data_IF_711039924301
#
_entry.id   IF_711039924301
#
_cell.length_a   1.000
_cell.length_b   1.000
_cell.length_c   1.000
_cell.angle_alpha   90.00
_cell.angle_beta   90.00
_cell.angle_gamma   90.00
#
_symmetry.space_group_name_H-M   'P 1'
#
loop_
_entity.id
_entity.type
_entity.pdbx_description
1 polymer ?
#
# COMPACT_ATOMS: atom_id res chain seq x y z
N UNK A 1 -15.54 21.13 3.85
CA UNK A 1 -16.53 20.51 4.35
C UNK A 1 -16.93 20.03 2.62
N UNK A 2 -17.28 20.69 1.31
CA UNK A 2 -17.84 20.66 0.10
C UNK A 2 -16.56 19.50 -0.55
N UNK A 3 -15.99 19.81 -0.78
CA UNK A 3 -14.51 19.28 -0.78
C UNK A 3 -14.64 17.62 -0.76
N UNK A 4 -14.96 16.99 0.56
CA UNK A 4 -14.84 16.28 1.62
C UNK A 4 -16.08 15.03 1.01
N UNK A 5 -16.82 15.58 0.89
CA UNK A 5 -18.51 15.25 0.16
C UNK A 5 -18.05 15.25 -1.07
N UNK A 6 -17.76 15.91 -1.86
CA UNK A 6 -17.88 15.60 -3.07
C UNK A 6 -16.78 13.86 -3.41
N UNK A 7 -15.60 14.01 -2.99
CA UNK A 7 -14.81 12.79 -2.81
C UNK A 7 -15.39 11.89 -2.61
N UNK A 8 -16.07 11.97 -1.01
CA UNK A 8 -16.97 10.83 -0.67
C UNK A 8 -18.53 9.99 -1.80
N UNK A 9 -18.88 10.99 -2.52
CA UNK A 9 -19.92 10.42 -3.78
C UNK A 9 -18.84 9.78 -4.61
N UNK A 10 -17.89 10.35 -5.42
CA UNK A 10 -16.94 9.85 -6.29
C UNK A 10 -16.99 8.38 -5.92
N UNK A 11 -16.02 8.19 -4.57
CA UNK A 11 -16.19 6.67 -4.19
C UNK A 11 -17.00 5.89 -4.26
N UNK A 12 -18.34 6.21 -3.33
CA UNK A 12 -19.48 5.49 -3.77
C UNK A 12 -19.43 4.96 -5.09
N UNK A 13 -20.20 6.13 -5.79
CA UNK A 13 -19.55 6.07 -7.28
C UNK A 13 -18.67 5.17 -8.35
N UNK A 14 -17.57 5.11 -7.38
CA UNK A 14 -16.16 3.60 -7.76
C UNK A 14 -17.20 2.63 -7.40
N UNK A 15 -17.66 2.12 -6.90
CA UNK A 15 -18.31 1.13 -5.76
C UNK A 15 -17.39 0.86 -4.90
N UNK A 16 -16.79 1.80 -4.10
CA UNK A 16 -15.61 1.20 -3.12
C UNK A 16 -16.71 1.42 -1.97
N UNK A 17 -16.81 0.06 -1.61
CA UNK A 17 -17.25 -0.03 0.10
C UNK A 17 -17.07 0.89 1.11
N UNK A 18 -18.34 1.30 1.92
CA UNK A 18 -17.59 2.25 3.66
C UNK A 18 -17.24 1.22 3.74
N UNK A 19 -16.80 0.21 3.93
CA UNK A 19 -16.10 -0.82 5.01
C UNK A 19 -14.95 -0.72 5.04
N UNK A 20 -13.98 -0.78 3.84
CA UNK A 20 -12.64 -0.66 3.76
C UNK A 20 -11.94 0.72 3.99
N UNK A 21 -12.87 1.57 3.94
CA UNK A 21 -12.36 3.45 4.31
C UNK A 21 -12.84 3.31 5.54
N UNK A 22 -13.48 2.87 6.50
CA UNK A 22 -13.83 2.70 8.15
C UNK A 22 -12.48 2.34 8.39
N UNK A 23 -11.81 1.27 8.51
CA UNK A 23 -10.56 0.41 8.75
C UNK A 23 -9.48 1.35 8.50
N UNK A 24 -9.49 1.85 7.09
CA UNK A 24 -8.36 2.63 6.86
C UNK A 24 -8.50 3.64 7.74
N UNK A 25 -9.47 4.15 8.13
CA UNK A 25 -9.15 5.07 9.28
C UNK A 25 -8.86 4.82 10.67
N UNK A 26 -9.42 3.86 10.89
CA UNK A 26 -9.04 2.71 12.02
C UNK A 26 -7.55 2.67 12.64
N UNK A 27 -7.02 1.73 10.81
CA UNK A 27 -5.49 1.81 11.24
C UNK A 27 -4.91 2.48 10.74
N UNK A 28 -5.18 3.68 9.91
CA UNK A 28 -4.28 4.84 9.79
C UNK A 28 -3.68 5.13 11.00
N UNK A 29 -4.19 5.96 12.28
CA UNK A 29 -3.51 6.28 13.43
C UNK A 29 -2.62 4.93 14.09
N UNK A 30 -2.75 3.49 14.16
CA UNK A 30 -2.12 2.61 14.68
C UNK A 30 -1.23 2.67 13.80
N UNK A 31 -0.92 2.80 12.18
CA UNK A 31 0.23 2.72 12.00
C UNK A 31 1.28 3.82 11.94
N UNK A 32 0.49 5.12 11.91
CA UNK A 32 1.26 5.90 12.75
C UNK A 32 1.94 6.32 13.95
N UNK A 33 1.20 5.45 14.42
CA UNK A 33 1.89 5.34 16.03
C UNK A 33 3.34 4.36 16.17
N UNK A 34 2.51 3.13 16.01
CA UNK A 34 3.94 2.31 15.39
C UNK A 34 4.97 2.95 14.80
N UNK A 35 5.25 3.58 13.52
CA UNK A 35 5.94 4.41 12.37
C UNK A 35 6.65 5.15 13.46
N UNK A 36 5.79 5.99 14.43
CA UNK A 36 6.72 6.93 15.39
C UNK A 36 7.75 6.34 16.19
N UNK A 37 7.08 5.58 16.62
CA UNK A 37 7.38 4.41 17.92
C UNK A 37 8.83 3.73 17.29
N UNK A 38 8.80 3.70 16.12
CA UNK A 38 9.93 3.14 15.70
C UNK A 38 11.50 4.36 15.22
N UNK A 39 10.58 5.36 14.64
CA UNK A 39 11.51 6.19 14.52
C UNK A 39 12.13 6.58 15.77
N UNK A 40 11.56 6.70 16.95
CA UNK A 40 12.09 7.14 18.17
C UNK A 40 13.05 6.13 18.85
N UNK A 41 13.06 5.17 18.11
CA UNK A 41 13.56 3.83 19.04
C UNK A 41 15.13 3.51 18.56
N UNK A 42 15.08 4.40 17.26
CA UNK A 42 16.53 4.48 16.56
C UNK A 42 16.58 6.00 16.31
N UNK A 43 16.38 6.38 17.06
CA UNK A 43 16.60 8.29 17.16
C UNK A 43 16.72 9.13 15.75
N UNK A 44 15.77 8.69 15.09
CA UNK A 44 15.63 9.18 13.46
C UNK A 44 16.17 8.96 12.28
N UNK A 45 16.82 7.69 12.53
CA UNK A 45 17.24 6.96 11.45
C UNK A 45 16.78 6.42 11.05
N UNK A 46 16.63 6.09 9.55
CA UNK A 46 15.45 5.27 8.56
C UNK A 46 16.22 3.92 8.62
N UNK A 47 17.62 3.78 8.45
CA UNK A 47 18.02 2.47 8.71
C UNK A 47 17.76 1.57 9.68
N UNK A 48 16.49 1.73 10.69
CA UNK A 48 16.55 0.87 11.82
C UNK A 48 15.81 -0.51 11.13
N UNK A 49 15.25 0.02 10.15
CA UNK A 49 14.08 -1.03 9.56
C UNK A 49 15.32 -1.87 8.85
N UNK A 50 16.13 -1.49 8.28
CA UNK A 50 17.48 -2.59 7.62
C UNK A 50 17.99 -3.62 8.53
N UNK A 51 17.72 -2.84 9.54
CA UNK A 51 18.67 -3.10 11.31
C UNK A 51 18.27 -4.76 11.78
N UNK A 52 16.95 -4.78 11.72
CA UNK A 52 16.39 -5.75 12.12
C UNK A 52 15.90 -6.61 10.75
N UNK A 53 16.78 -7.89 10.78
CA UNK A 53 16.28 -8.89 9.93
C UNK A 53 15.04 -9.24 9.66
N UNK A 54 14.13 -9.53 10.70
CA UNK A 54 12.62 -9.16 11.14
C UNK A 54 11.97 -8.49 10.17
N UNK A 55 12.37 -7.32 10.53
CA UNK A 55 11.73 -5.83 9.77
C UNK A 55 12.07 -6.07 7.92
N UNK A 56 13.54 -6.18 7.88
CA UNK A 56 13.29 -6.61 6.37
C UNK A 56 12.61 -7.49 5.76
N UNK A 57 12.61 -8.71 6.24
CA UNK A 57 11.87 -9.95 5.54
C UNK A 57 10.47 -9.50 5.98
N UNK A 58 9.47 -8.95 6.45
CA UNK A 58 8.38 -8.34 6.48
C UNK A 58 8.26 -7.16 5.67
N UNK A 59 9.54 -6.09 5.34
CA UNK A 59 9.09 -5.33 3.91
C UNK A 59 8.99 -5.85 2.87
N UNK A 60 9.67 -7.19 2.96
CA UNK A 60 10.05 -7.74 1.79
C UNK A 60 8.73 -8.44 1.08
N UNK A 61 7.87 -9.04 2.61
CA UNK A 61 6.66 -9.65 1.99
C UNK A 61 5.64 -8.66 1.98
N UNK A 62 5.70 -7.50 2.32
CA UNK A 62 4.62 -6.40 2.39
C UNK A 62 4.76 -5.61 0.20
N UNK A 63 6.12 -5.30 0.16
CA UNK A 63 6.74 -5.36 -1.22
C UNK A 63 6.14 -6.41 -1.98
N UNK A 64 6.73 -7.81 -1.83
CA UNK A 64 6.30 -8.58 -3.11
C UNK A 64 4.50 -9.22 -3.14
N UNK A 65 3.46 -8.70 -1.98
CA UNK A 65 2.27 -8.47 -1.50
C UNK A 65 1.52 -7.35 -1.88
N UNK A 66 1.95 -6.10 -2.61
CA UNK A 66 1.39 -5.35 -3.13
C UNK A 66 1.99 -5.43 -4.67
N UNK A 67 2.89 -5.96 -5.08
CA UNK A 67 3.59 -6.26 -6.43
C UNK A 67 2.73 -7.68 -6.94
N UNK A 68 1.65 -8.89 -6.13
CA UNK A 68 1.22 -9.43 -6.49
C UNK A 68 -0.40 -8.67 -6.74
N UNK A 69 -1.06 -8.03 -6.08
CA UNK A 69 -2.05 -7.80 -5.84
C UNK A 69 -2.69 -5.94 -6.44
N UNK A 70 -0.99 -5.49 -6.88
CA UNK A 70 -1.70 -4.98 -8.30
C UNK A 70 -1.64 -5.24 -9.86
N UNK A 71 -3.16 -5.41 -10.02
CA UNK A 71 -3.37 -5.43 -11.32
C UNK A 71 -2.71 -5.17 -12.75
N UNK A 72 -1.74 -4.10 -12.60
CA UNK A 72 -1.07 -3.35 -13.52
C UNK A 72 0.54 -4.38 -13.67
N UNK A 73 0.53 -5.22 -13.02
CA UNK A 73 1.79 -6.08 -12.99
C UNK A 73 1.06 -6.65 -14.04
N UNK A 74 -0.20 -7.68 -14.21
CA UNK A 74 -0.41 -8.41 -15.57
C UNK A 74 -0.76 -7.43 -16.61
N UNK A 75 -1.24 -6.79 -16.58
CA UNK A 75 -1.10 -5.82 -17.52
C UNK A 75 0.03 -5.64 -18.05
N UNK A 76 1.22 -5.09 -17.76
CA UNK A 76 2.46 -4.81 -18.32
C UNK A 76 3.09 -6.34 -19.14
N UNK A 77 2.97 -7.26 -17.71
CA UNK A 77 3.53 -8.92 -18.39
C UNK A 77 2.72 -9.19 -19.48
N UNK A 78 0.92 -9.13 -19.60
CA UNK A 78 0.34 -9.37 -20.92
C UNK A 78 1.05 -8.71 -22.10
N UNK A 79 1.38 -7.38 -21.75
CA UNK A 79 1.99 -6.67 -22.78
C UNK A 79 3.04 -7.27 -23.70
N UNK A 80 4.14 -7.74 -23.00
CA UNK A 80 5.31 -8.81 -23.63
C UNK A 80 4.85 -9.61 -24.07
N UNK A 81 3.63 -10.39 -23.75
CA UNK A 81 3.42 -11.82 -23.99
C UNK A 81 2.50 -12.18 -25.74
N UNK A 82 1.91 -10.45 -26.10
CA UNK A 82 1.80 -10.07 -27.71
C UNK A 82 2.99 -9.74 -28.03
N UNK A 83 4.18 -9.61 -27.85
CA UNK A 83 4.93 -9.63 -29.11
C UNK A 83 5.74 -10.99 -29.91
N UNK A 84 5.40 -12.11 -28.64
CA UNK A 84 5.70 -13.50 -29.23
C UNK A 84 4.81 -14.46 -30.33
N UNK A 85 3.43 -13.74 -30.57
CA UNK A 85 2.37 -14.47 -31.76
C UNK A 85 2.80 -13.46 -32.69
N UNK A 86 3.44 -12.97 -32.97
CA UNK A 86 4.37 -12.12 -34.47
C UNK A 86 4.89 -12.83 -34.84
N UNK A 87 5.99 -13.28 -34.46
CA UNK A 87 7.12 -13.89 -35.12
C UNK A 87 6.81 -15.59 -35.18
#
# INVERSE_FOLDING_TARGET
MLGFGLFGYWLSKAGVSPAPMVIGLILGPVMENGFHQSMLIGNGDYGIFLSSPIAVVLLCMAAFSILQATPLFRWLIASLRRRAQLA
#
